data_IF_302173030847
#
_entry.id   IF_302173030847
#
_cell.length_a   1.000
_cell.length_b   1.000
_cell.length_c   1.000
_cell.angle_alpha   90.00
_cell.angle_beta   90.00
_cell.angle_gamma   90.00
#
_symmetry.space_group_name_H-M   'P 1'
#
loop_
_entity.id
_entity.type
_entity.pdbx_description
1 polymer ?
#
# COMPACT_ATOMS: atom_id res chain seq x y z
N UNK A 1 -9.76 -13.81 33.21
CA UNK A 1 -10.53 -13.21 32.42
C UNK A 1 -9.64 -11.97 33.05
N UNK A 2 -9.41 -11.21 31.81
CA UNK A 2 -8.39 -10.03 31.40
C UNK A 2 -9.10 -8.58 31.43
N UNK A 3 -9.61 -8.46 32.58
CA UNK A 3 -10.86 -7.12 32.89
C UNK A 3 -9.89 -5.83 32.27
N UNK A 4 -8.36 -5.94 31.93
CA UNK A 4 -8.42 -4.74 31.13
C UNK A 4 -8.35 -4.45 29.70
N UNK A 5 -8.69 -4.93 29.07
CA UNK A 5 -8.99 -4.61 27.96
C UNK A 5 -9.98 -4.41 27.52
N UNK A 6 -11.28 -3.58 28.22
CA UNK A 6 -12.14 -3.59 28.40
C UNK A 6 -12.00 -1.46 28.25
N UNK A 7 -10.59 -0.82 28.27
CA UNK A 7 -10.59 0.59 28.54
C UNK A 7 -9.46 0.67 26.90
N UNK A 8 -9.05 -0.14 26.43
CA UNK A 8 -7.99 -0.24 25.13
C UNK A 8 -8.68 1.05 24.10
N UNK A 9 -8.32 2.64 23.68
CA UNK A 9 -9.44 3.25 22.94
C UNK A 9 -8.81 2.54 21.67
N UNK A 10 -10.32 2.90 20.69
CA UNK A 10 -9.94 2.23 19.23
C UNK A 10 -9.01 2.74 18.50
N UNK A 11 -8.05 2.23 17.89
CA UNK A 11 -7.02 3.06 16.68
C UNK A 11 -7.90 4.48 15.91
N UNK A 12 -6.85 4.70 15.67
CA UNK A 12 -7.12 6.12 14.95
C UNK A 12 -7.53 5.42 13.38
N UNK A 13 -7.78 5.44 12.55
CA UNK A 13 -8.73 5.15 11.08
C UNK A 13 -7.41 5.09 10.31
N UNK A 14 -5.92 6.22 10.70
CA UNK A 14 -4.61 5.84 9.68
C UNK A 14 -4.10 4.69 10.47
N UNK A 15 -4.44 4.66 11.55
CA UNK A 15 -4.17 3.29 11.70
C UNK A 15 -4.21 1.54 11.54
N UNK A 16 -5.50 2.03 11.28
CA UNK A 16 -6.11 0.89 10.63
C UNK A 16 -5.55 0.45 8.97
N UNK A 17 -5.89 1.97 8.42
CA UNK A 17 -5.24 1.54 7.07
C UNK A 17 -3.53 1.19 6.72
N UNK A 18 -3.02 1.71 7.53
CA UNK A 18 -1.49 1.46 7.62
C UNK A 18 -1.29 -0.14 8.13
N UNK A 19 -2.52 -0.84 8.88
CA UNK A 19 -2.40 -2.38 9.31
C UNK A 19 -2.69 -3.18 8.08
N UNK A 20 -3.71 -2.43 7.36
CA UNK A 20 -4.55 -2.31 6.11
C UNK A 20 -3.43 -2.78 5.46
N UNK A 21 -2.63 -1.64 5.02
CA UNK A 21 -1.69 -1.39 3.92
C UNK A 21 -1.05 -2.62 3.99
N UNK A 22 -0.04 -2.87 5.53
CA UNK A 22 0.80 -3.59 5.28
C UNK A 22 0.49 -5.18 5.00
N UNK A 23 -0.84 -5.38 5.31
CA UNK A 23 -1.61 -6.89 4.86
C UNK A 23 -1.29 -7.11 3.63
N UNK A 24 -2.16 -5.81 2.81
CA UNK A 24 -2.34 -6.23 1.37
C UNK A 24 -1.07 -6.23 0.55
N UNK A 25 -0.31 -5.86 1.13
CA UNK A 25 1.05 -5.63 0.42
C UNK A 25 2.34 -7.10 1.05
N UNK A 26 1.30 -8.22 1.86
CA UNK A 26 2.01 -9.15 1.88
C UNK A 26 2.19 -10.26 0.69
N UNK A 27 3.56 -10.46 0.79
CA UNK A 27 3.84 -11.39 -1.25
C UNK A 27 3.09 -13.39 -0.86
N UNK A 28 3.47 -13.66 -1.61
CA UNK A 28 3.02 -15.11 -1.84
C UNK A 28 1.47 -15.42 -2.16
N UNK A 29 1.15 -16.05 -1.62
CA UNK A 29 0.01 -17.03 -2.25
C UNK A 29 -1.59 -15.27 -1.55
N UNK A 30 -0.98 -14.61 -0.99
CA UNK A 30 -1.73 -13.46 0.07
C UNK A 30 -1.86 -12.22 -1.05
N UNK A 31 -0.56 -12.26 -1.99
CA UNK A 31 -0.99 -10.78 -2.65
C UNK A 31 -2.17 -10.41 -3.50
N UNK A 32 -2.38 -9.38 -2.85
CA UNK A 32 -3.66 -9.16 -3.94
C UNK A 32 -4.92 -9.83 -3.22
N UNK A 33 -4.55 -10.22 -2.07
CA UNK A 33 -5.88 -11.21 -1.93
C UNK A 33 -7.06 -10.03 -0.81
N UNK A 34 -7.54 -10.33 -0.22
CA UNK A 34 -8.77 -9.40 0.44
C UNK A 34 -8.07 -9.52 1.80
N UNK A 35 -8.08 -8.05 2.21
CA UNK A 35 -7.51 -8.00 3.52
C UNK A 35 -8.49 -8.38 4.68
N UNK A 36 -9.76 -8.34 4.18
CA UNK A 36 -10.58 -8.54 5.28
C UNK A 36 -10.64 -9.44 6.33
N UNK A 37 -10.36 -10.40 6.02
CA UNK A 37 -10.16 -11.44 6.85
C UNK A 37 -9.27 -11.45 8.08
N UNK A 38 -8.23 -11.31 7.48
CA UNK A 38 -6.97 -10.62 8.67
C UNK A 38 -7.03 -9.67 8.99
N UNK A 39 -7.65 -8.43 8.56
CA UNK A 39 -7.85 -7.15 8.97
C UNK A 39 -9.14 -7.28 10.12
N UNK A 40 -9.62 -8.20 10.40
CA UNK A 40 -10.81 -8.76 11.15
C UNK A 40 -9.98 -9.35 12.35
N UNK A 41 -9.10 -10.01 12.22
CA UNK A 41 -8.26 -11.33 12.85
C UNK A 41 -7.36 -9.83 14.44
N UNK A 42 -6.84 -8.95 13.62
CA UNK A 42 -6.65 -7.96 14.40
C UNK A 42 -7.39 -7.15 14.82
N UNK A 43 -8.60 -6.34 14.24
CA UNK A 43 -9.97 -5.62 14.59
C UNK A 43 -10.71 -6.44 14.87
N UNK A 44 -11.06 -6.78 15.64
CA UNK A 44 -12.35 -8.28 15.73
C UNK A 44 -14.02 -6.94 15.84
N UNK A 45 -13.83 -5.54 16.10
CA UNK A 45 -15.00 -4.58 16.41
C UNK A 45 -15.15 -4.49 14.70
N UNK A 46 -14.38 -4.36 14.05
CA UNK A 46 -14.94 -3.97 12.39
C UNK A 46 -16.12 -4.39 11.67
N UNK A 47 -17.43 -4.08 11.55
CA UNK A 47 -18.30 -4.63 10.35
C UNK A 47 -17.24 -5.08 9.05
N UNK A 48 -18.43 -5.71 8.86
CA UNK A 48 -18.38 -6.19 7.32
C UNK A 48 -17.96 -4.76 5.92
N UNK A 49 -18.99 -3.86 6.54
CA UNK A 49 -19.01 -2.54 5.54
C UNK A 49 -17.49 -1.60 5.64
N UNK A 50 -16.87 -1.88 7.04
CA UNK A 50 -15.59 -0.90 7.54
C UNK A 50 -13.90 -1.59 6.55
N UNK A 51 -14.31 -3.24 6.80
CA UNK A 51 -13.66 -4.11 6.47
C UNK A 51 -13.31 -3.93 4.85
N UNK A 52 -14.44 -3.74 3.87
CA UNK A 52 -14.98 -3.85 2.49
C UNK A 52 -14.22 -2.32 2.12
N UNK A 53 -14.50 -0.82 2.94
CA UNK A 53 -13.86 0.90 2.81
C UNK A 53 -12.52 0.75 2.98
N UNK A 54 -11.77 -0.20 4.00
CA UNK A 54 -10.61 0.00 4.17
C UNK A 54 -9.89 -1.32 3.17
N UNK A 55 -10.22 -2.14 3.01
CA UNK A 55 -9.39 -2.87 1.98
C UNK A 55 -9.55 -2.22 -0.06
N UNK A 56 -10.80 -1.57 0.32
CA UNK A 56 -10.72 -0.47 -1.31
C UNK A 56 -9.55 0.70 -1.06
N UNK A 57 -9.65 1.16 0.04
CA UNK A 57 -8.52 2.22 0.53
C UNK A 57 -7.11 1.42 0.14
N UNK A 58 -6.73 0.50 0.82
CA UNK A 58 -5.93 0.20 0.63
C UNK A 58 -5.61 -0.46 -0.79
N UNK A 59 -6.28 -0.94 -1.72
CA UNK A 59 -6.16 -1.24 -2.90
C UNK A 59 -6.03 -0.04 -3.67
N UNK A 60 -6.38 0.52 -3.86
CA UNK A 60 -6.60 2.33 -4.08
C UNK A 60 -5.26 2.45 -4.06
N UNK A 61 -4.37 2.16 -3.26
CA UNK A 61 -2.96 2.96 -2.39
C UNK A 61 -1.95 2.01 -3.08
N UNK A 62 -1.44 0.56 -3.48
CA UNK A 62 -1.22 -0.13 -3.71
C UNK A 62 -0.81 0.15 -5.28
N UNK A 63 -2.15 0.76 -5.62
CA UNK A 63 -2.42 0.40 -7.30
C UNK A 63 -1.41 1.78 -7.78
N UNK A 64 -2.15 2.86 -7.05
CA UNK A 64 -1.48 4.02 -7.54
C UNK A 64 0.11 3.70 -7.02
N UNK A 65 0.69 3.20 -6.45
CA UNK A 65 2.36 3.13 -5.74
C UNK A 65 2.88 2.51 -6.76
N UNK A 66 1.85 1.31 -7.38
CA UNK A 66 2.83 0.85 -8.46
C UNK A 66 2.75 2.01 -9.84
N UNK A 67 1.38 2.20 -10.25
CA UNK A 67 1.91 3.23 -11.11
C UNK A 67 2.50 4.30 -11.16
N UNK A 68 2.67 4.89 -9.88
CA UNK A 68 3.90 5.84 -9.71
C UNK A 68 5.05 5.65 -10.05
N UNK A 69 5.25 4.47 -9.59
CA UNK A 69 6.88 3.95 -9.84
C UNK A 69 6.72 3.32 -11.53
N UNK A 70 5.84 2.98 -11.89
CA UNK A 70 6.25 2.90 -13.63
C UNK A 70 6.37 4.38 -13.61
N UNK A 71 5.20 5.22 -13.58
CA UNK A 71 5.54 6.61 -14.31
C UNK A 71 7.17 7.24 -13.78
N UNK A 72 7.24 7.74 -12.95
CA UNK A 72 8.49 7.72 -12.48
C UNK A 72 10.00 6.83 -13.53
N UNK A 73 10.01 5.62 -13.55
CA UNK A 73 10.89 4.70 -14.33
C UNK A 73 11.11 5.55 -15.39
N UNK A 74 9.87 5.35 -16.08
CA UNK A 74 9.63 5.99 -17.30
C UNK A 74 10.11 7.53 -17.87
N UNK A 75 10.00 8.79 -16.70
CA UNK A 75 10.44 9.74 -17.00
C UNK A 75 11.79 10.20 -16.88
N UNK A 76 12.56 8.77 -16.07
CA UNK A 76 14.17 9.16 -15.28
C UNK A 76 14.79 7.92 -15.77
N UNK A 77 14.90 7.59 -17.30
CA UNK A 77 15.98 6.88 -17.83
C UNK A 77 16.14 5.48 -16.81
N UNK A 78 14.89 4.85 -16.31
CA UNK A 78 14.46 3.56 -15.72
C UNK A 78 14.79 4.07 -14.14
N UNK A 79 14.87 5.01 -13.61
CA UNK A 79 15.68 4.88 -12.30
C UNK A 79 14.02 5.69 -11.08
N UNK A 80 14.03 5.09 -9.98
CA UNK A 80 12.37 5.17 -9.69
C UNK A 80 13.07 6.43 -8.21
N UNK A 81 12.80 7.51 -8.54
CA UNK A 81 13.41 8.29 -7.24
C UNK A 81 12.44 8.36 -5.94
N UNK A 82 13.19 8.00 -5.12
CA UNK A 82 12.28 7.17 -3.84
C UNK A 82 11.91 8.73 -3.09
N UNK A 83 12.11 9.89 -3.24
CA UNK A 83 11.49 10.75 -2.31
C UNK A 83 10.47 11.46 -3.31
N UNK A 84 10.13 11.44 -4.68
CA UNK A 84 9.48 11.65 -5.82
C UNK A 84 8.13 10.41 -5.42
N UNK A 85 8.21 9.65 -5.22
CA UNK A 85 7.31 7.97 -5.17
C UNK A 85 6.89 8.86 -3.88
N UNK A 86 7.62 9.37 -2.85
CA UNK A 86 7.12 9.09 -1.00
C UNK A 86 5.96 10.48 -1.24
N UNK A 87 6.60 11.02 -1.41
CA UNK A 87 5.90 12.75 -1.94
C UNK A 87 4.49 12.41 -2.41
N UNK A 88 4.48 12.08 -3.92
CA UNK A 88 3.99 11.43 -4.97
C UNK A 88 2.11 10.98 -4.18
N UNK A 89 2.74 9.60 -3.52
CA UNK A 89 1.72 9.12 -3.06
C UNK A 89 1.39 9.45 -1.84
N UNK A 90 2.09 10.40 -0.79
CA UNK A 90 1.27 11.15 0.33
C UNK A 90 0.59 12.06 0.36
N UNK A 91 0.55 12.83 -0.82
CA UNK A 91 -0.07 14.12 -1.82
C UNK A 91 -1.62 13.41 -1.98
N UNK A 92 -1.88 11.97 -2.25
CA UNK A 92 -2.85 11.54 -2.15
C UNK A 92 -3.34 10.42 -0.79
N UNK A 93 -2.10 10.00 -0.67
CA UNK A 93 -2.59 9.21 1.01
C UNK A 93 -1.97 9.64 1.97
N UNK A 94 -2.27 10.69 2.57
CA UNK A 94 -1.65 11.41 3.95
C UNK A 94 -1.36 10.62 4.58
N UNK A 95 -2.22 9.52 4.66
CA UNK A 95 -2.25 8.43 6.02
C UNK A 95 -1.27 7.32 5.92
N UNK A 96 -0.36 7.45 4.93
CA UNK A 96 0.84 6.26 4.51
C UNK A 96 1.68 6.61 5.79
N UNK A 97 2.57 5.67 6.30
CA UNK A 97 3.32 6.05 7.32
C UNK A 97 5.03 5.27 6.52
N UNK A 98 6.31 6.02 7.22
CA UNK A 98 7.15 6.01 6.10
C UNK A 98 7.64 4.07 6.18
N UNK A 99 6.89 3.03 7.32
CA UNK A 99 7.46 2.02 6.62
C UNK A 99 6.63 1.59 5.95
N UNK A 100 5.04 1.60 5.50
CA UNK A 100 4.27 1.61 4.24
C UNK A 100 4.74 2.17 3.05
N UNK A 101 5.37 3.37 2.79
CA UNK A 101 5.73 4.17 2.04
C UNK A 101 7.40 3.14 1.44
N UNK A 102 8.13 3.31 2.43
CA UNK A 102 9.25 2.53 2.27
C UNK A 102 8.74 1.15 1.26
N UNK A 103 8.03 -0.07 1.69
CA UNK A 103 7.37 -0.82 1.60
C UNK A 103 7.28 -0.85 0.06
N UNK A 104 5.86 -0.32 0.29
CA UNK A 104 5.48 -0.35 -1.21
C UNK A 104 6.35 0.19 -2.18
N UNK A 105 7.16 1.27 -1.96
CA UNK A 105 8.30 1.51 -3.07
C UNK A 105 8.62 0.41 -3.46
N UNK A 106 9.52 -0.94 -2.23
CA UNK A 106 10.42 -1.94 -2.41
C UNK A 106 9.94 -2.78 -3.89
N UNK A 107 8.25 -2.82 -3.31
CA UNK A 107 7.46 -3.38 -4.03
C UNK A 107 7.02 -3.93 -5.57
N UNK A 108 6.68 -1.86 -5.65
CA UNK A 108 6.23 -1.37 -7.04
C UNK A 108 7.16 -1.63 -7.50
N UNK A 109 8.89 -1.30 -7.41
CA UNK A 109 10.18 -1.59 -7.88
C UNK A 109 10.45 -2.96 -8.58
N UNK A 110 10.13 -3.89 -7.42
CA UNK A 110 10.35 -5.20 -8.01
C UNK A 110 9.00 -5.67 -9.12
N UNK A 111 8.20 -5.65 -9.02
CA UNK A 111 6.56 -5.66 -9.87
C UNK A 111 7.51 -4.90 -11.50
N UNK A 112 7.86 -3.36 -11.27
CA UNK A 112 7.89 -3.22 -12.43
C UNK A 112 9.11 -3.74 -13.15
N UNK A 113 10.66 -4.40 -12.28
CA UNK A 113 11.33 -5.06 -13.36
C UNK A 113 10.96 -6.27 -13.36
N UNK A 114 10.25 -7.13 -12.86
CA UNK A 114 9.48 -8.01 -13.14
C UNK A 114 8.37 -8.37 -13.90
N UNK A 115 7.94 -7.08 -14.48
CA UNK A 115 7.48 -7.02 -15.45
C UNK A 115 7.80 -6.43 -17.14
N UNK A 116 9.23 -6.29 -16.53
CA UNK A 116 10.08 -5.82 -18.19
C UNK A 116 10.40 -4.59 -17.93
N UNK A 117 10.18 -4.00 -17.29
CA UNK A 117 9.97 -2.23 -17.07
C UNK A 117 9.58 -1.42 -17.78
N UNK A 118 10.08 -0.58 -17.89
CA UNK A 118 8.85 0.52 -19.00
C UNK A 118 9.37 0.17 -20.13
N UNK A 119 8.90 0.57 -21.54
CA UNK A 119 9.10 -0.12 -22.52
C UNK A 119 10.45 1.08 -22.99
N UNK A 120 11.26 0.17 -23.80
CA UNK A 120 12.52 0.98 -24.04
C UNK A 120 11.85 1.68 -25.62
N UNK A 121 11.83 2.89 -25.49
CA UNK A 121 12.18 4.07 -26.48
C UNK A 121 10.45 4.65 -27.07
N UNK A 122 10.42 5.66 -26.43
CA UNK A 122 9.77 6.36 -27.45
C UNK A 122 10.36 8.27 -27.36
N UNK A 123 11.31 8.18 -27.67
CA UNK A 123 12.68 8.69 -27.70
C UNK A 123 13.95 8.39 -28.63
N UNK A 124 13.65 8.02 -29.92
CA UNK A 124 14.49 8.32 -30.93
C UNK A 124 13.76 8.61 -32.22
N UNK A 125 12.94 9.52 -32.63
CA UNK A 125 12.92 10.05 -34.33
C UNK A 125 13.04 11.91 -33.99
#
# INVERSE_FOLDING_TARGET
>A
MNWLARFRKRPARETLLNDGLALAMDWGDRWLAPIQERLRVQHPWLTPDALDELDAVCQAAMRFGHETAYRLAAENAKQVDAGAFTASLRARFGWVDDANAERLLRQSVYYLWKAGGPPRDAGAS
#
